data_IF_682928723417
#
_entry.id   IF_682928723417
#
_cell.length_a   1.000
_cell.length_b   1.000
_cell.length_c   1.000
_cell.angle_alpha   90.00
_cell.angle_beta   90.00
_cell.angle_gamma   90.00
#
_symmetry.space_group_name_H-M   'P 1'
#
loop_
_entity.id
_entity.type
_entity.pdbx_description
1 polymer ?
#
# COMPACT_ATOMS: atom_id res chain seq x y z
N UNK A 1 -5.97 17.78 24.78
CA UNK A 1 -4.51 17.29 23.99
C UNK A 1 -4.81 18.15 22.76
N UNK A 2 -3.79 18.58 22.10
CA UNK A 2 -3.38 19.17 20.78
C UNK A 2 -3.26 17.99 19.96
N UNK A 3 -3.97 19.02 18.67
CA UNK A 3 -4.20 18.00 17.57
C UNK A 3 -3.13 17.61 16.68
N UNK A 4 -2.96 16.04 16.32
CA UNK A 4 -1.69 16.01 16.03
C UNK A 4 -2.02 15.79 14.22
N UNK A 5 -1.51 16.43 13.55
CA UNK A 5 -1.46 16.05 11.93
C UNK A 5 -1.02 14.59 11.50
N UNK A 6 -1.71 14.73 10.43
CA UNK A 6 -0.89 13.12 9.74
C UNK A 6 0.70 13.54 9.62
N UNK A 7 0.59 15.15 8.63
CA UNK A 7 2.01 15.17 8.26
C UNK A 7 3.43 15.03 9.35
N UNK A 8 2.66 14.51 10.74
CA UNK A 8 3.59 14.45 12.08
C UNK A 8 4.07 12.70 12.50
N UNK A 9 3.23 12.63 11.69
CA UNK A 9 3.13 10.60 11.95
C UNK A 9 3.50 9.84 10.82
N UNK A 10 3.29 10.02 9.29
CA UNK A 10 3.16 9.39 8.30
C UNK A 10 4.70 9.29 7.80
N UNK A 11 4.41 8.15 7.12
CA UNK A 11 5.78 8.22 6.35
C UNK A 11 5.67 8.52 5.19
N UNK A 12 7.19 9.71 4.83
CA UNK A 12 6.99 10.65 3.78
C UNK A 12 7.56 9.79 2.50
N UNK A 13 7.12 10.54 1.72
CA UNK A 13 7.53 9.87 0.29
C UNK A 13 7.75 8.53 -0.36
N UNK A 14 6.79 8.07 0.21
CA UNK A 14 6.64 6.49 0.00
C UNK A 14 7.26 6.07 -1.50
N UNK A 15 7.54 4.83 -1.30
CA UNK A 15 7.70 4.26 -3.04
C UNK A 15 6.57 3.75 -3.49
N UNK A 16 6.27 3.94 -4.52
CA UNK A 16 5.05 4.15 -5.41
C UNK A 16 5.26 2.89 -6.77
N UNK A 17 4.47 2.10 -7.53
CA UNK A 17 4.80 1.80 -8.33
C UNK A 17 3.62 2.26 -9.50
N UNK A 18 3.11 1.80 -10.97
CA UNK A 18 2.33 2.53 -11.52
C UNK A 18 1.35 1.46 -12.03
N UNK A 19 0.19 1.55 -12.13
CA UNK A 19 -0.92 0.62 -12.42
C UNK A 19 -0.54 -0.53 -13.76
N UNK A 20 0.09 0.20 -14.71
CA UNK A 20 0.24 -0.92 -15.61
C UNK A 20 1.55 -1.72 -15.35
N UNK A 21 2.54 -1.23 -14.15
CA UNK A 21 3.20 -2.04 -14.11
C UNK A 21 3.44 -3.78 -14.11
N UNK A 22 4.08 -4.15 -14.22
CA UNK A 22 4.15 -5.78 -14.23
C UNK A 22 4.30 -5.93 -12.49
N UNK A 23 3.58 -7.13 -12.27
CA UNK A 23 3.59 -7.30 -10.93
C UNK A 23 4.88 -7.66 -9.87
N UNK A 24 5.99 -8.09 -10.88
CA UNK A 24 7.28 -8.70 -10.49
C UNK A 24 7.71 -7.26 -9.54
N UNK A 25 7.72 -6.19 -10.17
CA UNK A 25 7.87 -4.67 -9.90
C UNK A 25 7.81 -4.90 -7.90
N UNK A 26 6.28 -4.88 -8.03
CA UNK A 26 6.16 -4.70 -6.31
C UNK A 26 6.33 -5.56 -5.54
N UNK A 27 6.91 -7.13 -6.09
CA UNK A 27 7.64 -7.78 -5.42
C UNK A 27 9.35 -7.92 -5.45
N UNK A 28 9.52 -7.80 -6.14
CA UNK A 28 11.19 -6.86 -5.60
C UNK A 28 11.34 -5.85 -4.97
N UNK A 29 10.30 -4.96 -4.98
CA UNK A 29 10.17 -3.96 -3.62
C UNK A 29 9.74 -4.48 -2.31
N UNK A 30 8.93 -5.35 -2.35
CA UNK A 30 8.59 -5.94 -0.81
C UNK A 30 9.90 -6.93 -0.38
N UNK A 31 10.26 -7.51 -1.01
CA UNK A 31 11.53 -8.23 -1.13
C UNK A 31 13.04 -7.69 -0.42
N UNK A 32 13.18 -6.37 -1.28
CA UNK A 32 14.54 -5.77 -0.49
C UNK A 32 14.07 -4.02 0.53
N UNK A 33 13.03 -4.02 1.02
CA UNK A 33 12.63 -3.24 2.05
C UNK A 33 11.12 -3.36 2.53
N UNK A 34 11.54 -3.25 4.33
CA UNK A 34 10.63 -3.89 4.93
C UNK A 34 9.51 -3.01 5.29
N UNK A 35 8.75 -2.75 4.41
CA UNK A 35 7.13 -2.18 3.71
C UNK A 35 6.24 -3.48 3.37
N UNK A 36 5.00 -2.93 3.97
CA UNK A 36 3.85 -4.37 3.67
C UNK A 36 2.57 -3.18 2.60
N UNK A 37 2.86 -2.12 2.64
CA UNK A 37 2.07 -1.33 1.46
C UNK A 37 2.43 -0.56 0.33
N UNK A 38 2.17 -0.86 -0.67
CA UNK A 38 2.61 0.26 -1.35
C UNK A 38 1.65 0.96 -2.82
N UNK A 39 1.50 2.31 -2.73
CA UNK A 39 0.76 3.16 -3.27
C UNK A 39 1.07 2.89 -4.85
N UNK A 40 -0.47 2.89 -5.72
CA UNK A 40 -0.22 3.07 -7.14
C UNK A 40 -0.79 4.08 -7.58
N UNK A 41 -0.08 4.42 -8.89
CA UNK A 41 -0.31 5.85 -8.95
C UNK A 41 -0.84 5.41 -10.60
N UNK A 42 -1.59 6.05 -11.37
CA UNK A 42 -1.76 6.51 -12.71
C UNK A 42 -1.05 6.92 -13.33
N UNK A 43 -1.15 7.12 -14.60
CA UNK A 43 -0.11 7.56 -15.44
C UNK A 43 -0.07 9.38 -15.68
N UNK A 44 -0.99 9.58 -14.86
CA UNK A 44 -0.84 11.19 -14.14
C UNK A 44 -0.57 11.70 -12.76
N UNK A 45 0.11 10.55 -12.16
CA UNK A 45 0.56 10.34 -11.00
C UNK A 45 -0.75 10.52 -10.11
N UNK A 46 -1.90 10.16 -10.22
CA UNK A 46 -3.02 9.85 -9.24
C UNK A 46 -2.98 8.96 -8.13
N UNK A 47 -3.86 8.52 -7.35
CA UNK A 47 -3.75 7.74 -6.52
C UNK A 47 -4.90 6.74 -6.78
N UNK A 48 -4.97 5.46 -7.96
CA UNK A 48 -5.92 4.73 -8.32
C UNK A 48 -5.65 3.50 -7.49
N UNK A 49 -4.97 2.99 -6.56
CA UNK A 49 -4.66 1.32 -5.94
C UNK A 49 -4.22 1.60 -4.30
N UNK A 50 -3.77 0.65 -4.16
CA UNK A 50 -2.96 0.24 -3.26
C UNK A 50 -2.54 -1.38 -3.17
N UNK A 51 -1.17 -1.86 -3.15
CA UNK A 51 -0.64 -3.32 -3.03
C UNK A 51 -0.39 -3.29 -1.82
N UNK A 52 -0.70 -4.60 -1.10
CA UNK A 52 -0.33 -5.16 0.12
C UNK A 52 0.68 -6.31 0.04
N UNK A 53 1.25 -6.42 0.93
CA UNK A 53 2.69 -7.76 0.78
C UNK A 53 1.47 -9.30 0.86
N UNK A 54 0.07 -8.86 1.37
CA UNK A 54 -0.83 -10.25 1.18
C UNK A 54 -1.16 -10.36 0.08
N UNK A 55 -1.58 -9.15 -1.05
CA UNK A 55 -1.87 -9.59 -2.50
C UNK A 55 -1.04 -10.34 -2.95
N UNK A 56 0.39 -10.01 -3.07
CA UNK A 56 1.60 -10.84 -4.01
C UNK A 56 1.48 -12.37 -2.96
N UNK A 57 1.29 -12.27 -2.14
CA UNK A 57 0.98 -13.60 -1.01
C UNK A 57 -0.24 -14.65 -1.77
N UNK A 58 -1.23 -13.94 -1.60
CA UNK A 58 -2.40 -14.63 -2.02
C UNK A 58 -2.47 -15.02 -3.89
N UNK A 59 -1.63 -14.37 -4.51
CA UNK A 59 -1.84 -14.70 -5.90
C UNK A 59 -0.13 -16.05 -5.88
N UNK A 60 0.50 -15.91 -5.07
CA UNK A 60 1.28 -17.31 -4.94
C UNK A 60 0.59 -18.38 -4.87
N UNK A 61 -0.23 -18.31 -3.72
CA UNK A 61 -0.80 -19.08 -2.91
C UNK A 61 -2.07 -19.72 -3.69
N UNK A 62 -2.79 -19.16 -4.63
CA UNK A 62 -3.60 -19.57 -6.09
C UNK A 62 -3.00 -20.56 -6.94
N UNK A 63 -1.96 -20.62 -6.90
CA UNK A 63 -0.87 -21.29 -8.16
C UNK A 63 -0.67 -22.95 -6.89
N UNK A 64 -0.23 -22.55 -5.56
CA UNK A 64 0.23 -23.50 -4.99
C UNK A 64 -0.73 -24.84 -4.94
N UNK A 65 -2.03 -24.11 -4.90
CA UNK A 65 -3.32 -24.96 -4.61
C UNK A 65 -3.54 -26.28 -5.48
N UNK A 66 -2.96 -25.77 -6.76
CA UNK A 66 -2.68 -26.79 -8.15
C UNK A 66 -1.95 -27.96 -8.06
N UNK A 67 -1.16 -27.60 -7.16
CA UNK A 67 0.14 -28.95 -7.33
C UNK A 67 0.64 -29.05 -8.57
N UNK A 68 0.72 -28.16 -8.81
CA UNK A 68 1.48 -27.60 -10.37
C UNK A 68 2.94 -27.92 -10.53
N UNK A 69 3.60 -29.11 -11.01
CA UNK A 69 4.76 -29.14 -10.66
C UNK A 69 5.97 -28.31 -11.55
N UNK A 70 4.85 -27.60 -11.96
CA UNK A 70 6.07 -25.99 -12.46
C UNK A 70 6.08 -24.67 -11.80
N UNK A 71 5.18 -24.64 -10.77
CA UNK A 71 5.02 -23.93 -9.94
C UNK A 71 5.57 -22.71 -9.73
N UNK A 72 6.93 -22.92 -9.83
CA UNK A 72 8.20 -21.67 -9.91
C UNK A 72 7.97 -21.06 -10.99
N UNK A 73 7.87 -21.75 -12.53
CA UNK A 73 7.68 -20.94 -13.62
C UNK A 73 6.56 -20.41 -13.98
N UNK A 74 5.47 -20.88 -13.01
CA UNK A 74 4.50 -20.46 -13.59
C UNK A 74 4.08 -19.23 -12.37
N UNK A 75 4.50 -18.79 -11.13
CA UNK A 75 4.78 -18.10 -10.43
C UNK A 75 5.32 -17.00 -11.31
N UNK A 76 6.16 -17.22 -11.64
CA UNK A 76 7.81 -16.10 -12.67
C UNK A 76 7.06 -15.60 -13.74
N UNK A 77 6.24 -16.39 -14.61
CA UNK A 77 5.72 -15.64 -15.50
C UNK A 77 4.04 -14.99 -15.00
N UNK A 78 3.18 -14.96 -14.20
CA UNK A 78 2.60 -14.55 -13.86
C UNK A 78 2.94 -12.66 -13.28
N UNK A 79 4.38 -13.03 -12.49
CA UNK A 79 4.83 -11.66 -12.07
C UNK A 79 4.90 -10.96 -13.00
N UNK A 80 5.74 -11.47 -14.05
CA UNK A 80 5.94 -10.56 -14.90
C UNK A 80 4.49 -10.41 -16.31
N UNK A 81 3.74 -10.62 -15.92
CA UNK A 81 2.49 -10.90 -17.11
C UNK A 81 1.67 -9.90 -16.62
N UNK A 82 0.94 -10.69 -15.61
CA UNK A 82 -0.06 -9.57 -14.45
C UNK A 82 0.33 -8.28 -14.58
N UNK A 83 -0.88 -7.22 -14.49
CA UNK A 83 -0.62 -6.37 -14.13
C UNK A 83 -0.81 -5.40 -12.49
N UNK A 84 -0.01 -4.38 -11.84
CA UNK A 84 -0.41 -4.31 -11.06
C UNK A 84 -1.66 -3.46 -10.40
N UNK A 85 -2.31 -3.14 -11.67
CA UNK A 85 -4.01 -2.40 -11.55
C UNK A 85 -5.23 -3.83 -11.59
N UNK A 86 -4.55 -5.30 -12.35
CA UNK A 86 -4.82 -6.37 -11.68
C UNK A 86 -5.13 -7.27 -10.21
N UNK A 87 -4.26 -6.60 -9.44
CA UNK A 87 -4.51 -7.25 -8.32
C UNK A 87 -4.57 -6.18 -7.11
N UNK A 88 -4.34 -5.02 -7.27
CA UNK A 88 -4.50 -3.69 -6.68
C UNK A 88 -5.86 -4.16 -5.35
N UNK A 89 -6.15 -3.35 -4.54
CA UNK A 89 -7.53 -2.71 -4.28
C UNK A 89 -6.97 -1.40 -4.62
N UNK A 90 -8.85 -1.43 -5.01
CA UNK A 90 -9.34 -0.19 -5.78
C UNK A 90 -10.36 0.28 -4.93
N UNK A 91 -10.76 1.61 -4.75
CA UNK A 91 -11.38 2.47 -3.98
C UNK A 91 -10.47 2.66 -2.57
N UNK A 92 -9.57 3.34 -3.12
CA UNK A 92 -8.41 3.31 -1.74
C UNK A 92 -9.41 4.59 -1.11
N UNK A 93 -9.45 4.93 -0.10
CA UNK A 93 -9.48 6.09 1.22
C UNK A 93 -7.84 6.86 1.20
N UNK A 94 -8.14 7.88 0.72
CA UNK A 94 -7.47 8.60 1.36
C UNK A 94 -7.61 10.06 2.08
N UNK A 95 -6.85 10.48 3.27
CA UNK A 95 -6.77 11.99 4.06
C UNK A 95 -5.58 12.60 3.30
N UNK A 96 -5.84 13.86 3.63
CA UNK A 96 -4.98 15.01 3.86
C UNK A 96 -4.15 15.18 4.96
N UNK A 97 -2.76 15.65 4.10
CA UNK A 97 -1.91 15.89 5.07
C UNK A 97 -1.70 16.91 6.50
N UNK A 98 -3.59 17.68 6.41
CA UNK A 98 -3.62 18.63 7.75
C UNK A 98 -4.73 18.25 8.38
N UNK A 99 -5.38 17.00 7.88
CA UNK A 99 -6.44 15.84 8.70
C UNK A 99 -5.09 15.21 10.04
N UNK A 100 -5.95 14.41 11.32
CA UNK A 100 -5.57 14.66 12.40
C UNK A 100 -5.84 12.81 12.35
N UNK A 101 -4.71 12.61 13.67
CA UNK A 101 -4.78 11.18 13.71
C UNK A 101 -5.79 10.60 14.04
N UNK A 102 -6.58 11.78 14.69
CA UNK A 102 -8.13 11.07 15.15
C UNK A 102 -9.34 10.65 14.07
N UNK A 103 -8.98 11.39 12.54
CA UNK A 103 -9.39 11.09 11.53
C UNK A 103 -8.96 9.56 10.68
N UNK A 104 -7.69 9.30 11.03
CA UNK A 104 -6.89 8.54 10.50
C UNK A 104 -7.63 6.91 10.88
N UNK A 105 -7.57 7.19 12.42
CA UNK A 105 -8.05 6.40 13.38
C UNK A 105 -9.32 5.90 13.24
N UNK A 106 -10.44 6.82 12.58
CA UNK A 106 -12.03 6.57 12.30
C UNK A 106 -12.07 5.79 11.18
N UNK A 107 -11.01 5.59 10.26
CA UNK A 107 -11.09 5.13 8.65
C UNK A 107 -10.87 3.75 9.46
N UNK A 108 -9.62 3.34 9.97
CA UNK A 108 -9.29 2.13 10.32
C UNK A 108 -9.93 1.58 11.06
N UNK A 109 -10.82 2.38 12.15
CA UNK A 109 -12.09 1.54 12.91
C UNK A 109 -13.32 1.10 11.80
N UNK A 110 -13.50 1.74 11.18
CA UNK A 110 -14.56 1.57 10.65
C UNK A 110 -14.72 0.87 9.27
N UNK A 111 -13.61 0.94 8.43
CA UNK A 111 -13.31 0.31 7.10
C UNK A 111 -12.11 -0.38 7.14
N UNK A 112 -12.25 -1.43 6.27
CA UNK A 112 -11.07 -3.07 6.62
C UNK A 112 -9.84 -2.24 5.73
N UNK A 113 -9.05 -1.13 5.87
CA UNK A 113 -8.13 -0.49 5.79
C UNK A 113 -6.72 -0.86 6.57
N UNK A 114 -5.68 -1.19 5.90
CA UNK A 114 -4.76 -1.10 7.01
C UNK A 114 -3.34 -0.16 6.57
N UNK A 115 -3.59 0.61 5.50
CA UNK A 115 -2.53 1.78 5.11
C UNK A 115 -3.58 3.14 4.78
N UNK A 116 -3.50 4.06 4.48
CA UNK A 116 -3.41 4.97 3.48
C UNK A 116 -2.98 6.41 3.34
N UNK A 117 -3.00 6.10 1.54
CA UNK A 117 -2.34 7.54 1.32
C UNK A 117 -2.79 8.95 1.98
N UNK A 118 -1.37 9.16 2.03
CA UNK A 118 -1.88 10.94 2.51
C UNK A 118 -1.36 11.84 1.61
N UNK A 119 -2.27 12.77 1.26
CA UNK A 119 -2.17 13.45 -0.08
C UNK A 119 -2.13 15.40 0.63
N UNK A 120 -1.72 15.75 -0.16
CA UNK A 120 -1.41 17.41 -0.38
C UNK A 120 -1.87 18.40 -1.46
N UNK A 121 -2.51 19.20 -1.46
CA UNK A 121 -2.93 19.36 -2.81
C UNK A 121 -3.58 18.78 -4.32
N UNK A 122 -3.92 17.11 -3.15
CA UNK A 122 -4.35 16.00 -4.63
C UNK A 122 -2.76 15.25 -4.96
N UNK A 123 -1.01 15.70 -4.69
CA UNK A 123 -0.64 14.71 -4.60
C UNK A 123 -0.26 13.84 -3.58
N UNK A 124 0.54 12.70 -3.98
CA UNK A 124 0.78 11.53 -2.95
C UNK A 124 1.93 12.20 -1.87
N UNK A 125 1.94 12.87 -0.59
CA UNK A 125 2.79 12.73 0.07
C UNK A 125 3.84 11.84 1.39
N UNK A 126 2.64 11.03 1.29
CA UNK A 126 2.86 10.08 2.57
C UNK A 126 2.01 8.87 2.42
N UNK A 127 2.05 8.26 3.74
CA UNK A 127 1.43 6.62 3.68
C UNK A 127 1.47 6.86 5.08
N UNK A 128 0.40 6.02 6.06
CA UNK A 128 -0.25 6.59 7.23
C UNK A 128 -0.64 4.66 7.66
N UNK A 129 0.19 3.86 8.67
CA UNK A 129 -0.60 2.83 9.05
C UNK A 129 -1.27 3.01 10.57
N UNK A 130 -1.66 1.99 10.87
CA UNK A 130 -2.63 2.00 12.37
C UNK A 130 -1.34 2.15 13.33
N UNK A 131 -0.18 2.16 13.23
CA UNK A 131 1.24 1.54 14.06
C UNK A 131 1.91 3.20 14.16
N UNK A 132 1.26 3.74 12.96
CA UNK A 132 2.17 5.11 12.93
C UNK A 132 1.33 6.21 13.65
N UNK A 133 0.17 5.57 14.14
CA UNK A 133 -0.66 6.95 14.69
C UNK A 133 -0.27 6.75 16.54
N UNK A 134 0.33 6.14 16.73
CA UNK A 134 1.03 5.35 18.34
C UNK A 134 2.08 6.10 18.66
N UNK A 135 2.85 6.44 17.31
CA UNK A 135 4.56 7.17 17.70
C UNK A 135 4.47 8.18 18.52
N UNK A 136 3.24 9.25 18.54
CA UNK A 136 3.70 10.25 19.31
C UNK A 136 3.50 10.27 20.35
N UNK A 137 3.02 8.93 21.31
CA UNK A 137 2.58 8.71 22.42
C UNK A 137 3.83 8.05 23.42
N UNK A 138 4.97 7.22 22.08
CA UNK A 138 5.91 6.45 22.72
C UNK A 138 7.21 6.96 23.24
N UNK A 139 7.52 7.38 23.75
CA UNK A 139 8.42 8.19 24.51
C UNK A 139 9.91 7.16 24.59
N UNK A 140 11.02 7.49 24.10
CA UNK A 140 12.02 6.57 24.56
C UNK A 140 12.90 7.06 25.77
#
# INVERSE_FOLDING_TARGET
MPRISLSEVMTKFPLTVQAEDPVIEVQDIFEEYSIHHIPVLSEDKQVVGIVSKTDIDQLSWGISLFANPNRESYNEALMHTRRVKDIMTKNVYTLDVDDSIEDAYSVFRSEDFRAIPVLENGDLVGIVTPIDLVKPFITN
#
